data_IF_707400642074
#
_entry.id   IF_707400642074
#
_cell.length_a   1.000
_cell.length_b   1.000
_cell.length_c   1.000
_cell.angle_alpha   90.00
_cell.angle_beta   90.00
_cell.angle_gamma   90.00
#
_symmetry.space_group_name_H-M   'P 1'
#
loop_
_entity.id
_entity.type
_entity.pdbx_description
1 polymer ?
#
# COMPACT_ATOMS: atom_id res chain seq x y z
N UNK A 1 15.16 13.00 16.27
CA UNK A 1 15.47 11.98 14.94
C UNK A 1 14.20 11.13 14.84
N UNK A 2 13.10 11.19 14.03
CA UNK A 2 12.20 10.37 13.81
C UNK A 2 12.36 8.78 13.39
N UNK A 3 12.05 7.86 14.67
CA UNK A 3 12.14 6.06 14.54
C UNK A 3 10.72 5.65 13.99
N UNK A 4 10.83 5.12 12.97
CA UNK A 4 9.77 4.21 12.69
C UNK A 4 10.24 2.98 12.42
N UNK A 5 8.95 1.67 12.30
CA UNK A 5 9.00 0.52 12.68
C UNK A 5 8.07 0.22 11.40
N UNK A 6 8.38 -1.09 11.04
CA UNK A 6 7.28 -1.64 9.92
C UNK A 6 6.83 -3.11 10.94
N UNK A 7 5.65 -3.11 11.05
CA UNK A 7 5.04 -4.37 11.63
C UNK A 7 3.86 -4.68 10.76
N UNK A 8 4.25 -6.40 10.29
CA UNK A 8 3.19 -6.88 9.72
C UNK A 8 2.07 -7.17 10.45
N UNK A 9 1.19 -6.32 9.80
CA UNK A 9 -0.37 -6.35 11.16
C UNK A 9 -1.34 -5.93 10.02
N UNK A 10 -2.66 -6.56 9.74
CA UNK A 10 -3.83 -5.46 8.94
C UNK A 10 -4.08 -4.50 9.92
N UNK A 11 -4.20 -3.45 9.67
CA UNK A 11 -5.14 -2.66 10.43
C UNK A 11 -6.80 -2.83 10.03
N UNK A 12 -7.32 -2.36 11.10
CA UNK A 12 -8.87 -2.35 11.88
C UNK A 12 -9.34 -1.50 10.24
N UNK A 13 -10.51 -1.89 10.16
CA UNK A 13 -11.47 -1.15 9.13
C UNK A 13 -11.18 0.98 9.66
N UNK A 14 -11.87 0.75 11.01
CA UNK A 14 -11.34 2.20 11.48
C UNK A 14 -10.07 2.60 11.52
N UNK A 15 -8.95 2.23 11.46
CA UNK A 15 -7.60 2.42 11.36
C UNK A 15 -7.46 2.82 9.87
N UNK A 16 -7.69 1.59 8.72
CA UNK A 16 -7.64 2.06 7.44
C UNK A 16 -8.16 3.11 6.47
N UNK A 17 -9.61 3.68 7.58
CA UNK A 17 -10.04 4.66 6.87
C UNK A 17 -9.45 5.99 7.26
N UNK A 18 -9.35 6.08 8.98
CA UNK A 18 -8.30 6.81 9.12
C UNK A 18 -6.89 7.44 8.31
N UNK A 19 -6.15 6.28 8.19
CA UNK A 19 -5.56 6.17 7.58
C UNK A 19 -5.30 7.10 6.18
N UNK A 20 -6.41 6.29 5.39
CA UNK A 20 -6.70 6.99 4.10
C UNK A 20 -6.73 8.10 4.05
N UNK A 21 -7.91 8.74 5.04
CA UNK A 21 -8.15 10.22 4.86
C UNK A 21 -7.11 11.00 5.54
N UNK A 22 -6.38 10.86 6.62
CA UNK A 22 -5.05 11.50 6.58
C UNK A 22 -4.00 11.70 6.03
N UNK A 23 -3.99 10.52 4.83
CA UNK A 23 -2.87 10.67 4.11
C UNK A 23 -3.45 11.26 2.41
N UNK A 24 -4.95 12.05 2.82
CA UNK A 24 -5.88 12.71 2.02
C UNK A 24 -5.65 12.07 0.47
N UNK A 25 -6.15 10.76 0.87
CA UNK A 25 -6.91 10.01 -0.72
C UNK A 25 -7.87 9.70 -0.57
N UNK A 26 -8.50 8.97 -2.01
CA UNK A 26 -9.54 9.03 -1.86
C UNK A 26 -10.13 8.14 -0.90
N UNK A 27 -11.49 8.22 -0.04
CA UNK A 27 -12.02 7.88 1.08
C UNK A 27 -12.99 6.22 0.46
N UNK A 28 -12.97 5.42 1.44
CA UNK A 28 -13.40 3.90 1.22
C UNK A 28 -14.81 4.44 2.35
N UNK A 29 -15.85 3.11 1.93
CA UNK A 29 -16.35 2.96 3.44
C UNK A 29 -16.38 1.70 4.33
N UNK A 30 -16.89 2.02 5.69
CA UNK A 30 -16.41 0.99 6.39
C UNK A 30 -17.03 -0.43 6.00
N UNK A 31 -18.48 -0.43 5.36
CA UNK A 31 -18.41 -1.92 4.91
C UNK A 31 -17.50 -2.21 3.64
N UNK A 32 -17.67 -1.83 2.67
CA UNK A 32 -16.27 -2.20 2.01
C UNK A 32 -14.87 -2.42 2.69
N UNK A 33 -14.33 -1.54 3.51
CA UNK A 33 -13.55 -1.96 4.27
C UNK A 33 -13.66 -3.35 5.41
N UNK A 34 -14.37 -3.32 5.94
CA UNK A 34 -14.55 -4.64 6.70
C UNK A 34 -14.73 -6.06 5.92
N UNK A 35 -15.17 -6.33 5.01
CA UNK A 35 -15.55 -6.96 3.87
C UNK A 35 -14.23 -7.38 3.10
N UNK A 36 -13.43 -6.15 2.62
CA UNK A 36 -11.75 -6.44 2.03
C UNK A 36 -10.68 -6.59 2.80
N UNK A 37 -10.36 -6.20 4.02
CA UNK A 37 -9.55 -6.44 4.83
C UNK A 37 -9.04 -7.58 5.34
N UNK A 38 -7.93 -8.34 5.08
CA UNK A 38 -7.69 -9.58 5.94
C UNK A 38 -7.82 -10.42 4.59
N UNK A 39 -7.65 -10.49 3.61
CA UNK A 39 -7.82 -10.86 2.13
C UNK A 39 -6.78 -10.66 1.10
N UNK A 40 -5.58 -9.49 1.74
CA UNK A 40 -4.29 -9.48 1.32
C UNK A 40 -3.73 -10.73 1.32
N UNK A 41 -2.68 -10.62 0.22
CA UNK A 41 -1.41 -11.54 0.87
C UNK A 41 -0.74 -11.12 1.69
N UNK A 42 -0.68 -10.09 1.87
CA UNK A 42 0.91 -9.28 2.62
C UNK A 42 0.00 -7.93 3.33
N UNK A 43 0.42 -7.47 4.63
CA UNK A 43 -0.04 -5.93 4.96
C UNK A 43 0.69 -6.15 6.05
N UNK A 44 1.24 -4.61 5.77
CA UNK A 44 2.18 -3.86 6.74
C UNK A 44 1.65 -2.39 7.13
N UNK A 45 1.62 -1.89 8.84
CA UNK A 45 1.96 -0.54 9.07
C UNK A 45 3.40 0.07 8.94
N UNK A 46 3.35 1.44 9.50
CA UNK A 46 4.46 1.64 9.77
C UNK A 46 4.00 2.23 11.50
N UNK A 47 5.09 2.23 12.01
CA UNK A 47 4.69 2.56 13.40
C UNK A 47 5.97 3.79 14.18
N UNK A 48 5.48 4.99 14.64
CA UNK A 48 5.67 5.43 15.40
C UNK A 48 6.48 4.95 16.83
N UNK A 49 7.99 4.01 16.66
CA UNK A 49 9.02 3.90 17.76
C UNK A 49 8.24 4.15 19.28
N UNK A 50 8.60 5.75 19.16
CA UNK A 50 8.48 6.07 20.26
C UNK A 50 6.87 6.33 21.28
N UNK A 51 5.76 6.13 20.61
CA UNK A 51 4.58 6.03 20.85
C UNK A 51 3.91 5.16 20.60
N UNK A 52 4.44 4.42 19.80
CA UNK A 52 3.51 3.36 18.78
C UNK A 52 2.25 3.59 18.19
N UNK A 53 2.32 4.77 17.80
CA UNK A 53 1.34 5.13 16.85
C UNK A 53 1.42 5.19 15.35
N UNK A 54 0.56 4.57 14.67
CA UNK A 54 0.34 4.28 13.49
C UNK A 54 0.36 5.29 12.29
N UNK A 55 1.42 5.39 11.86
CA UNK A 55 1.44 6.62 10.98
C UNK A 55 1.41 6.10 9.47
N UNK A 56 1.15 4.87 9.14
CA UNK A 56 1.14 4.64 7.60
C UNK A 56 0.44 2.94 7.54
N UNK A 57 0.82 2.14 5.72
CA UNK A 57 0.12 1.06 5.51
C UNK A 57 0.46 0.98 4.71
N UNK A 58 0.46 -0.32 3.97
CA UNK A 58 0.55 -0.67 2.43
C UNK A 58 0.26 -2.47 2.67
N UNK A 59 -0.24 -2.31 1.70
CA UNK A 59 -0.99 -4.04 1.26
C UNK A 59 -0.40 -4.14 -0.22
N UNK A 60 -0.19 -5.62 0.01
CA UNK A 60 0.30 -6.52 -1.25
C UNK A 60 -1.31 -7.27 -1.47
N UNK A 61 -2.26 -7.29 -2.60
CA UNK A 61 -3.42 -7.82 -3.05
C UNK A 61 -2.84 -8.95 -4.22
N UNK A 62 -3.33 -9.81 -4.75
CA UNK A 62 -3.20 -10.76 -6.20
C UNK A 62 -3.66 -12.34 -5.93
N UNK A 63 -3.36 -12.92 -6.95
CA UNK A 63 -3.45 -14.19 -6.54
C UNK A 63 -1.90 -15.43 -5.91
N UNK A 64 -0.78 -14.51 -5.49
CA UNK A 64 0.18 -15.18 -5.09
C UNK A 64 0.95 -15.93 -6.08
N UNK A 65 1.02 -16.01 -7.21
CA UNK A 65 1.78 -15.92 -8.04
C UNK A 65 2.05 -15.72 -9.49
N UNK A 66 0.97 -15.01 -10.37
CA UNK A 66 0.91 -14.30 -11.73
C UNK A 66 0.99 -12.73 -11.58
N UNK A 67 0.47 -12.60 -10.39
CA UNK A 67 -0.11 -11.42 -10.50
C UNK A 67 -0.12 -10.76 -9.03
N UNK A 68 0.47 -9.67 -8.53
CA UNK A 68 0.79 -9.12 -7.30
C UNK A 68 0.41 -7.21 -7.63
N UNK A 69 -0.36 -6.81 -6.51
CA UNK A 69 -0.47 -5.44 -7.20
C UNK A 69 -0.26 -4.47 -5.66
N UNK A 70 0.44 -3.42 -5.50
CA UNK A 70 0.69 -2.68 -4.42
C UNK A 70 -0.54 -2.10 -4.28
N UNK A 71 -0.78 -1.86 -3.14
CA UNK A 71 -2.28 -0.47 -2.68
C UNK A 71 -2.31 -0.27 -1.32
N UNK A 72 -2.75 0.92 -1.20
CA UNK A 72 -3.17 1.26 0.00
C UNK A 72 -1.73 2.03 0.49
N UNK A 73 -0.70 2.26 -0.25
CA UNK A 73 0.39 2.99 0.10
C UNK A 73 -0.22 4.38 0.81
N UNK A 74 -0.44 4.53 2.08
CA UNK A 74 -0.56 5.58 2.87
C UNK A 74 0.55 5.87 3.81
N UNK A 75 0.64 7.33 4.11
CA UNK A 75 1.77 7.87 5.32
C UNK A 75 1.00 9.12 5.26
N UNK A 76 0.67 9.28 6.91
CA UNK A 76 -0.10 10.62 7.28
C UNK A 76 0.65 11.67 7.20
N UNK A 77 -0.33 12.79 6.77
CA UNK A 77 0.57 13.95 5.87
C UNK A 77 1.77 14.34 7.21
N UNK A 78 1.65 14.62 7.94
CA UNK A 78 2.45 15.47 9.05
C UNK A 78 3.78 14.43 9.34
N UNK A 79 3.20 13.42 8.65
CA UNK A 79 4.87 12.71 8.71
C UNK A 79 5.43 12.02 7.53
N UNK A 80 4.72 12.21 5.80
CA UNK A 80 5.34 12.17 4.28
C UNK A 80 6.53 12.94 4.54
N UNK A 81 7.41 12.60 3.30
CA UNK A 81 9.12 13.26 3.28
C UNK A 81 10.08 12.50 4.41
N UNK A 82 9.69 11.95 5.32
CA UNK A 82 11.21 11.59 6.25
C UNK A 82 10.93 9.80 6.14
N UNK A 83 10.92 9.54 5.28
CA UNK A 83 11.09 8.08 4.51
C UNK A 83 10.53 6.59 5.10
N UNK A 84 9.27 7.34 5.77
CA UNK A 84 8.13 6.15 5.76
C UNK A 84 7.48 5.50 4.73
N UNK A 85 7.18 6.58 3.31
CA UNK A 85 6.99 5.18 2.62
C UNK A 85 8.10 4.49 1.66
N UNK A 86 9.12 4.55 2.35
CA UNK A 86 10.34 3.57 1.12
C UNK A 86 10.58 2.56 2.46
N UNK A 87 10.04 2.54 3.34
CA UNK A 87 10.23 1.56 4.32
C UNK A 87 9.13 0.94 4.30
N UNK A 88 7.94 1.41 3.83
CA UNK A 88 6.44 0.76 3.70
C UNK A 88 7.14 0.11 1.85
N UNK A 89 7.71 0.32 1.25
CA UNK A 89 7.81 -0.23 0.26
C UNK A 89 8.85 -1.35 0.01
N UNK A 90 9.90 -1.01 0.46
CA UNK A 90 10.92 -2.13 1.20
C UNK A 90 10.43 -3.48 1.68
N UNK A 91 9.09 -3.25 2.69
CA UNK A 91 8.39 -4.44 3.11
C UNK A 91 7.95 -5.19 2.02
N UNK A 92 7.04 -4.38 1.62
CA UNK A 92 6.36 -5.03 0.23
C UNK A 92 6.98 -5.94 -0.70
N UNK A 93 8.17 -5.45 -1.43
CA UNK A 93 8.75 -5.97 -2.36
C UNK A 93 9.70 -7.11 -1.68
N UNK A 94 10.35 -7.15 -0.30
CA UNK A 94 10.96 -8.24 -0.04
C UNK A 94 9.71 -9.16 -0.02
N UNK A 95 8.23 -8.83 0.86
CA UNK A 95 7.26 -10.02 0.81
C UNK A 95 7.64 -10.30 -0.57
N UNK A 96 7.12 -9.96 -1.88
CA UNK A 96 7.05 -10.32 -3.14
C UNK A 96 8.21 -11.04 -3.49
N UNK A 97 9.86 -10.96 -3.51
CA UNK A 97 10.45 -11.11 -3.84
C UNK A 97 10.80 -12.61 -2.84
N UNK A 98 10.53 -12.67 -1.72
CA UNK A 98 10.33 -14.08 -1.08
C UNK A 98 9.13 -14.62 -1.78
N UNK A 99 8.48 -14.78 -2.60
CA UNK A 99 7.76 -15.60 -3.28
C UNK A 99 8.53 -16.67 -3.98
N UNK A 100 9.35 -16.15 -4.79
CA UNK A 100 10.81 -16.54 -5.56
C UNK A 100 9.74 -17.01 -7.32
N UNK A 101 8.74 -16.28 -7.74
CA UNK A 101 8.26 -16.34 -8.30
C UNK A 101 8.94 -16.19 -10.10
N UNK A 102 8.60 -16.64 -11.09
CA UNK A 102 9.02 -15.81 -12.26
C UNK A 102 8.38 -15.05 -13.26
N UNK A 103 8.42 -14.31 -13.38
CA UNK A 103 7.67 -13.63 -14.44
C UNK A 103 6.27 -12.99 -14.14
N UNK A 104 6.15 -12.89 -12.96
CA UNK A 104 4.59 -12.36 -11.90
C UNK A 104 4.83 -10.84 -12.69
N UNK A 105 3.47 -10.23 -13.07
CA UNK A 105 3.18 -9.01 -13.09
C UNK A 105 2.74 -8.35 -11.74
N UNK A 106 3.95 -7.44 -11.07
CA UNK A 106 4.07 -6.49 -10.19
C UNK A 106 3.65 -5.12 -10.99
N UNK A 107 2.10 -4.89 -10.29
CA UNK A 107 1.81 -3.51 -10.56
C UNK A 107 1.34 -2.77 -9.60
N UNK A 108 1.11 -1.05 -9.85
CA UNK A 108 0.46 -0.13 -9.03
C UNK A 108 -0.47 1.13 -9.65
N UNK A 109 -0.78 1.56 -9.07
CA UNK A 109 -1.68 2.91 -9.70
C UNK A 109 -0.74 3.89 -9.22
N UNK A 110 0.05 4.54 -9.87
CA UNK A 110 0.82 5.87 -8.79
C UNK A 110 0.30 7.29 -9.24
N UNK A 111 -0.24 7.59 -8.00
CA UNK A 111 -0.83 8.60 -7.86
C UNK A 111 0.54 10.05 -7.11
N UNK A 112 1.97 9.70 -7.51
CA UNK A 112 2.96 10.59 -7.14
C UNK A 112 4.06 10.42 -7.72
N UNK A 113 4.83 11.10 -8.52
CA UNK A 113 5.80 10.85 -9.50
C UNK A 113 7.35 10.98 -8.45
N UNK A 114 7.45 9.97 -9.75
CA UNK A 114 9.46 9.63 -9.09
C UNK A 114 9.60 9.08 -8.11
N UNK A 115 8.33 8.26 -7.59
CA UNK A 115 8.86 7.40 -6.09
C UNK A 115 8.93 6.14 -6.30
N UNK A 116 8.41 5.29 -7.54
CA UNK A 116 7.93 3.61 -7.99
C UNK A 116 9.07 3.78 -8.18
N UNK A 117 10.23 4.32 -9.62
CA UNK A 117 11.23 4.09 -10.26
C UNK A 117 12.02 3.52 -9.25
N UNK A 118 12.47 3.76 -8.14
CA UNK A 118 13.41 3.00 -7.33
C UNK A 118 13.23 1.67 -7.19
N UNK A 119 11.93 1.48 -7.32
CA UNK A 119 12.52 -0.32 -7.51
C UNK A 119 11.96 -0.78 -8.62
N UNK A 120 12.23 -0.14 -9.73
CA UNK A 120 12.69 -0.80 -11.42
C UNK A 120 10.74 -0.36 -11.86
N UNK A 121 10.22 0.33 -11.24
CA UNK A 121 9.10 0.53 -11.75
C UNK A 121 8.64 1.52 -12.69
N UNK A 122 8.08 1.32 -14.66
CA UNK A 122 7.35 1.75 -15.36
C UNK A 122 6.24 2.15 -15.66
N UNK A 123 5.89 3.19 -16.35
CA UNK A 123 4.77 3.13 -16.59
C UNK A 123 4.32 2.37 -17.95
N UNK A 124 3.27 1.76 -17.70
CA UNK A 124 2.65 0.63 -18.48
C UNK A 124 2.60 1.31 -20.01
N UNK A 125 2.11 2.71 -20.29
CA UNK A 125 2.01 3.43 -21.46
C UNK A 125 3.57 3.24 -21.89
N UNK A 126 3.77 2.56 -23.46
CA UNK A 126 2.37 3.33 -24.34
C UNK A 126 1.66 1.96 -24.32
N UNK A 127 2.39 0.53 -24.34
CA UNK A 127 2.20 -0.49 -24.01
C UNK A 127 0.03 -1.21 -23.49
N UNK A 128 0.27 -0.13 -22.54
CA UNK A 128 -1.33 -0.49 -22.06
C UNK A 128 -1.78 0.74 -21.05
N UNK A 129 -2.13 0.81 -20.58
CA UNK A 129 -2.82 2.24 -19.90
C UNK A 129 -3.49 1.79 -18.77
N UNK A 130 -3.45 2.31 -17.59
CA UNK A 130 -4.73 1.89 -16.16
C UNK A 130 -5.91 2.39 -16.50
N UNK A 131 -6.94 1.82 -16.16
CA UNK A 131 -8.33 2.32 -15.75
C UNK A 131 -8.91 1.96 -14.69
N UNK A 132 -9.74 2.67 -14.45
CA UNK A 132 -10.44 2.40 -13.19
C UNK A 132 -11.66 2.63 -12.99
N UNK A 133 -12.90 2.10 -12.27
CA UNK A 133 -14.24 1.98 -12.11
C UNK A 133 -14.19 2.05 -11.15
N UNK A 134 -15.54 2.95 -10.44
CA UNK A 134 -15.84 2.99 -9.27
C UNK A 134 -17.82 2.37 -8.74
N UNK A 135 -17.71 1.13 -7.89
CA UNK A 135 -18.67 0.85 -7.80
C UNK A 135 -19.90 1.65 -7.28
N UNK A 136 -20.98 1.55 -7.31
CA UNK A 136 -21.95 2.25 -6.80
C UNK A 136 -23.01 1.21 -6.01
N UNK A 137 -23.46 0.95 -4.96
CA UNK A 137 -24.68 0.45 -4.62
C UNK A 137 -26.27 0.92 -5.09
N UNK A 138 -26.53 -0.48 -5.71
CA UNK A 138 -27.73 0.05 -5.92
C UNK A 138 -29.35 0.40 -4.90
#
# INVERSE_FOLDING_TARGET
MNSFKIKEEVPTPEEYMYLREAANMTPRNLESATKGLGNELFSVLLINEENEEILGMGRVIGDGGTVFQICDMAVVSEWQNQGGGTMIMNALMAYIERQNVDRAYINLIADVDNFYEKWGFKPTEPESKGMYLRTKKL
#
